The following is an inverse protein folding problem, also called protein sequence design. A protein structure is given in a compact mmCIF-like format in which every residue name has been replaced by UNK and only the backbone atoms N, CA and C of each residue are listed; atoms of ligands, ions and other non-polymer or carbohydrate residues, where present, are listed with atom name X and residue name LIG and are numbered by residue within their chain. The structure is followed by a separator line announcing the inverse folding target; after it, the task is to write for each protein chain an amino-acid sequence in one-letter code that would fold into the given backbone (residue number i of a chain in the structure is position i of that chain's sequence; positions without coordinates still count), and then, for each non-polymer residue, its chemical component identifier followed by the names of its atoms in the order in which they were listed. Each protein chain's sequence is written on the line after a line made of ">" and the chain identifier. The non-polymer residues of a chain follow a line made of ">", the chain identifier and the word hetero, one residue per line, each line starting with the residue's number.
data_IF_976507273518
#
_entry.id   IF_976507273518
#
_cell.length_a   1.000
_cell.length_b   1.000
_cell.length_c   1.000
_cell.angle_alpha   90.00
_cell.angle_beta   90.00
_cell.angle_gamma   90.00
#
_symmetry.space_group_name_H-M   'P 1'
#
loop_
_entity.id
_entity.type
_entity.pdbx_description
1 polymer ?
#
# COMPACT_ATOMS: atom_id res chain seq x y z
N UNK A 1 0.44 5.26 19.17
CA UNK A 1 -0.32 5.65 18.81
C UNK A 1 -0.56 6.33 17.30
N UNK A 2 -0.89 5.67 16.05
CA UNK A 2 -1.10 6.22 15.12
C UNK A 2 -2.22 7.09 14.43
N UNK A 3 -1.94 8.34 14.97
CA UNK A 3 -2.68 9.53 14.65
C UNK A 3 -2.78 9.61 12.80
N UNK A 4 -3.64 9.68 12.19
CA UNK A 4 -4.04 10.25 10.79
C UNK A 4 -5.41 11.55 10.56
N UNK A 5 -5.17 12.18 9.94
CA UNK A 5 -5.97 13.41 10.17
C UNK A 5 -6.39 13.28 8.51
N UNK A 6 -8.01 13.12 8.73
CA UNK A 6 -9.15 13.76 7.73
C UNK A 6 -9.44 14.93 7.76
N UNK A 7 -9.13 15.31 6.32
CA UNK A 7 -9.50 17.07 6.20
C UNK A 7 -9.84 16.87 4.39
N UNK A 8 -10.90 17.74 4.18
CA UNK A 8 -11.39 18.19 3.34
C UNK A 8 -10.60 19.32 2.18
N UNK A 9 -9.69 19.55 3.12
CA UNK A 9 -9.04 21.51 2.37
C UNK A 9 -8.21 20.87 0.87
N UNK A 10 -8.11 21.49 0.03
CA UNK A 10 -7.33 21.20 -0.77
C UNK A 10 -5.43 21.50 -0.99
N UNK A 11 -5.35 21.19 0.57
CA UNK A 11 -3.35 21.38 1.16
C UNK A 11 -3.06 19.82 1.05
N UNK A 12 -1.65 19.96 0.12
CA UNK A 12 -0.77 19.08 0.09
C UNK A 12 -0.22 18.66 1.54
N UNK A 13 -0.58 18.07 2.82
CA UNK A 13 -0.47 17.89 3.95
C UNK A 13 0.04 16.62 4.24
N UNK A 14 1.01 16.51 5.78
CA UNK A 14 1.76 15.28 6.03
C UNK A 14 0.42 14.31 6.54
N UNK A 15 0.94 12.95 6.34
CA UNK A 15 -0.56 11.83 6.79
C UNK A 15 -1.76 12.45 6.38
N UNK A 16 -1.96 12.47 5.12
CA UNK A 16 -2.63 13.12 4.58
C UNK A 16 -3.59 11.79 3.61
N UNK A 17 -4.83 10.98 3.59
CA UNK A 17 -5.35 9.70 3.05
C UNK A 17 -6.56 11.21 1.66
N UNK A 18 -6.03 11.25 0.60
CA UNK A 18 -6.75 12.37 -0.40
C UNK A 18 -7.66 11.40 -1.17
N UNK A 19 -7.55 9.98 -0.91
CA UNK A 19 -8.47 9.08 -1.33
C UNK A 19 -10.17 8.71 -0.43
N UNK A 20 -10.48 9.30 0.18
CA UNK A 20 -11.35 9.20 1.18
C UNK A 20 -12.76 8.33 0.79
N UNK A 21 -13.11 8.27 -0.01
CA UNK A 21 -13.90 7.08 -0.48
C UNK A 21 -13.23 5.56 -0.85
N UNK A 22 -12.06 5.47 -1.58
CA UNK A 22 -11.69 4.37 -1.34
C UNK A 22 -11.07 4.06 -0.41
N UNK A 23 -10.58 4.89 0.79
CA UNK A 23 -9.87 4.31 2.29
C UNK A 23 -10.94 4.30 2.92
N UNK A 24 -12.13 4.61 2.45
CA UNK A 24 -13.82 4.43 3.28
C UNK A 24 -13.96 2.90 3.36
N UNK A 25 -14.06 2.67 1.65
CA UNK A 25 -14.67 1.33 0.76
C UNK A 25 -13.44 0.48 1.45
N UNK A 26 -12.40 0.27 1.32
CA UNK A 26 -11.52 -0.45 1.96
C UNK A 26 -11.88 -0.62 3.58
N UNK A 27 -12.04 -0.07 4.01
CA UNK A 27 -11.90 0.02 5.82
C UNK A 27 -13.53 -1.02 5.93
N UNK A 28 -14.53 -0.96 5.77
CA UNK A 28 -15.65 -1.86 5.54
C UNK A 28 -15.02 -3.14 4.75
N UNK A 29 -14.68 -3.33 3.60
CA UNK A 29 -14.43 -4.58 3.45
C UNK A 29 -13.15 -5.49 4.21
N UNK A 30 -12.49 -5.05 4.39
CA UNK A 30 -11.12 -5.44 5.26
C UNK A 30 -11.68 -5.73 6.81
N UNK A 31 -12.60 -4.60 7.49
CA UNK A 31 -12.32 -4.97 8.53
C UNK A 31 -11.17 -4.48 9.67
N UNK A 32 -11.73 -3.81 10.78
CA UNK A 32 -10.48 -3.07 11.78
C UNK A 32 -8.99 -3.09 11.47
N UNK A 33 -8.94 -4.65 11.57
CA UNK A 33 -7.86 -5.18 12.23
C UNK A 33 -6.55 -5.27 11.09
N UNK A 34 -6.74 -5.62 9.68
CA UNK A 34 -6.26 -5.32 8.29
C UNK A 34 -6.39 -4.16 8.12
N UNK A 35 -7.26 -3.12 7.95
CA UNK A 35 -6.79 -1.74 7.39
C UNK A 35 -6.05 -1.26 8.44
N UNK A 36 -6.13 -1.27 9.86
CA UNK A 36 -5.48 -0.52 10.66
C UNK A 36 -3.78 -1.11 10.47
N UNK A 37 -3.20 -2.33 10.37
CA UNK A 37 -2.34 -2.90 9.49
C UNK A 37 -1.88 -2.03 8.45
N UNK A 38 -2.84 -2.32 7.45
CA UNK A 38 -2.06 -1.69 5.99
C UNK A 38 -2.17 0.01 6.39
N UNK A 39 -2.79 0.76 7.07
CA UNK A 39 -2.50 2.23 7.21
C UNK A 39 -0.94 2.27 8.20
N UNK A 40 -0.68 1.10 9.36
CA UNK A 40 0.67 1.37 9.67
C UNK A 40 1.74 1.10 8.78
N UNK A 41 1.77 0.16 7.73
CA UNK A 41 2.62 0.11 6.62
C UNK A 41 2.80 1.37 5.76
N UNK A 42 1.56 1.37 5.40
CA UNK A 42 1.67 3.22 4.49
C UNK A 42 2.54 4.22 5.23
N UNK A 43 2.38 4.18 6.67
CA UNK A 43 2.43 5.74 7.13
C UNK A 43 4.09 5.20 7.64
N UNK A 44 4.59 3.79 7.91
CA UNK A 44 6.06 3.90 8.46
C UNK A 44 6.52 3.50 7.06
N UNK A 45 6.24 3.34 5.63
CA UNK A 45 6.99 3.36 4.32
C UNK A 45 7.81 4.78 3.94
N UNK A 46 6.85 5.76 4.37
CA UNK A 46 6.85 7.27 3.43
C UNK A 46 6.82 8.30 4.31
N UNK A 47 6.71 7.95 6.21
CA UNK A 47 6.62 8.66 7.15
C UNK A 47 5.79 9.82 6.81
N UNK A 48 4.29 9.06 5.92
CA UNK A 48 3.52 10.27 5.51
C UNK A 48 3.27 11.32 4.84
N UNK A 49 4.50 11.39 4.13
CA UNK A 49 5.15 12.38 3.01
C UNK A 49 4.15 12.52 1.64
N UNK A 50 3.52 13.97 1.22
CA UNK A 50 2.60 13.51 0.55
C UNK A 50 2.67 13.44 -0.57
N UNK A 51 1.13 12.72 -1.16
CA UNK A 51 1.04 11.54 -2.04
C UNK A 51 1.07 10.30 -1.94
N UNK A 52 1.97 9.74 -0.13
CA UNK A 52 2.22 8.57 0.36
C UNK A 52 1.10 7.96 0.63
N UNK A 53 -0.35 8.63 0.58
CA UNK A 53 -2.00 7.96 0.80
C UNK A 53 -2.50 8.08 -0.52
N UNK A 54 -1.97 7.70 -1.38
CA UNK A 54 -2.94 7.56 -2.72
C UNK A 54 -3.44 6.30 -2.91
N UNK A 55 -4.49 6.65 -3.74
CA UNK A 55 -5.23 5.63 -3.97
C UNK A 55 -4.89 4.33 -4.02
N UNK A 56 -3.75 4.49 -5.00
CA UNK A 56 -2.67 3.33 -5.88
C UNK A 56 -1.89 2.57 -4.47
N UNK A 57 -1.28 3.63 -3.39
CA UNK A 57 -0.51 2.81 -2.44
C UNK A 57 -1.47 2.24 -1.96
N UNK A 58 -2.31 2.74 -0.98
CA UNK A 58 -3.72 2.19 -0.61
C UNK A 58 -4.52 0.58 -0.40
N UNK A 59 -4.79 0.45 -2.24
CA UNK A 59 -5.12 -0.54 -2.52
C UNK A 59 -4.15 -1.46 -2.64
N UNK A 60 -3.04 -1.27 -3.38
CA UNK A 60 -2.22 -2.22 -3.69
C UNK A 60 -1.44 -2.65 -1.88
N UNK A 61 -1.20 -1.57 -0.71
CA UNK A 61 -1.10 -2.25 0.87
C UNK A 61 -2.05 -3.30 1.18
N UNK A 62 -3.40 -2.76 0.86
CA UNK A 62 -4.59 -3.44 1.45
C UNK A 62 -4.78 -4.98 1.16
N UNK A 63 -4.70 -4.74 -0.45
CA UNK A 63 -4.25 -6.02 -0.74
C UNK A 63 -3.37 -7.32 -0.66
N UNK A 64 -2.34 -7.22 -0.49
CA UNK A 64 -0.97 -7.42 -0.18
C UNK A 64 -1.42 -7.71 1.21
N UNK A 65 -1.63 -6.92 2.00
CA UNK A 65 -1.68 -7.24 3.63
C UNK A 65 -3.03 -8.39 3.90
N UNK A 66 -4.31 -7.80 3.43
CA UNK A 66 -4.91 -8.99 3.26
C UNK A 66 -4.90 -10.67 2.96
N UNK A 67 -4.08 -10.61 1.35
CA UNK A 67 -3.78 -11.87 0.93
C UNK A 67 -2.76 -12.65 1.54
N UNK A 68 -1.40 -11.90 2.15
CA UNK A 68 -0.50 -12.53 2.88
C UNK A 68 -0.14 -12.37 4.49
N UNK A 69 -1.62 -12.27 4.61
CA UNK A 69 -1.84 -12.16 6.26
C UNK A 69 -1.47 -13.32 7.03
N UNK A 70 -0.81 -13.12 8.09
CA UNK A 70 0.02 -13.85 8.63
C UNK A 70 1.71 -14.46 8.10
N UNK A 71 1.53 -14.41 6.89
CA UNK A 71 2.56 -14.91 6.28
C UNK A 71 3.85 -14.26 5.64
N UNK A 72 3.26 -12.78 5.66
CA UNK A 72 4.21 -11.51 5.41
C UNK A 72 5.10 -11.54 6.52
N UNK A 73 6.44 -10.57 6.67
CA UNK A 73 7.11 -10.00 7.25
C UNK A 73 6.71 -8.52 7.01
N UNK A 74 5.81 -7.84 8.48
CA UNK A 74 6.12 -6.59 8.07
C UNK A 74 6.96 -5.79 8.40
N UNK A 75 7.27 -5.58 9.12
CA UNK A 75 9.27 -4.90 9.07
C UNK A 75 10.24 -5.02 7.40
N UNK A 76 9.82 -6.27 6.86
CA UNK A 76 10.45 -6.19 5.67
C UNK A 76 9.69 -5.06 4.67
N UNK A 77 8.44 -5.89 4.68
CA UNK A 77 7.50 -4.47 3.60
C UNK A 77 7.95 -3.15 3.82
N UNK A 78 7.89 -2.65 5.11
CA UNK A 78 8.36 -1.58 4.87
C UNK A 78 9.84 -1.01 5.06
N UNK A 79 10.51 -1.88 5.37
CA UNK A 79 12.13 -1.81 4.70
C UNK A 79 12.16 -1.66 3.34
N UNK A 80 11.60 -2.64 2.90
CA UNK A 80 11.41 -2.51 1.13
C UNK A 80 10.81 -1.38 0.43
N UNK A 81 9.30 -0.58 0.71
CA UNK A 81 8.98 -0.02 0.53
C UNK A 81 10.18 1.71 0.46
N UNK A 82 10.53 1.70 2.00
CA UNK A 82 11.28 2.53 2.37
C UNK A 82 11.97 3.24 1.05
N UNK A 83 12.56 1.81 0.13
CA UNK A 83 13.89 1.96 -1.11
C UNK A 83 13.04 2.67 -2.27
N UNK A 84 11.99 2.77 -2.06
CA UNK A 84 11.11 3.31 -3.31
C UNK A 84 10.26 4.69 -2.96
N UNK A 85 10.31 5.41 -3.87
CA UNK A 85 10.08 6.76 -3.87
C UNK A 85 7.95 6.53 -4.00
N UNK A 86 7.56 7.10 -3.45
CA UNK A 86 5.74 6.56 -3.16
C UNK A 86 4.92 6.70 -4.15
N UNK A 87 5.33 7.68 -5.16
CA UNK A 87 5.09 7.35 -6.51
C UNK A 87 5.06 6.56 -7.22
N UNK A 88 6.03 5.27 -6.98
CA UNK A 88 7.01 4.51 -7.72
C UNK A 88 5.62 3.17 -8.13
N UNK A 89 4.65 3.27 -7.43
CA UNK A 89 3.91 2.20 -7.23
C UNK A 89 3.05 2.25 -8.36
N UNK A 90 2.39 3.75 -8.03
CA UNK A 90 1.67 4.22 -9.43
C UNK A 90 2.19 4.09 -11.25
N UNK A 91 3.38 4.93 -10.85
CA UNK A 91 4.29 4.60 -12.28
C UNK A 91 4.11 3.54 -12.90
N UNK A 92 4.77 2.30 -12.04
CA UNK A 92 4.73 1.26 -12.83
C UNK A 92 3.37 0.23 -12.98
N UNK A 93 2.30 0.77 -12.13
CA UNK A 93 0.91 0.43 -12.68
C UNK A 93 0.70 1.07 -13.67
N UNK A 94 0.76 2.20 -14.00
CA UNK A 94 0.52 2.89 -15.14
C UNK A 94 1.12 2.31 -16.81
N UNK A 95 2.28 2.06 -16.18
CA UNK A 95 3.24 1.25 -17.56
C UNK A 95 2.97 -0.10 -17.65
N UNK A 96 2.39 -0.76 -16.63
CA UNK A 96 2.48 -2.28 -16.97
C UNK A 96 1.25 -2.74 -17.80
N UNK A 97 0.42 -1.95 -18.61
CA UNK A 97 -0.59 -1.81 -19.74
C UNK A 97 -1.87 -2.82 -18.71
N UNK A 98 -2.54 -2.79 -19.50
CA UNK A 98 -3.97 -3.90 -19.52
C UNK A 98 -4.04 -5.18 -19.47
N UNK A 99 -2.42 -6.06 -18.80
CA UNK A 99 -2.35 -7.32 -18.86
C UNK A 99 -2.88 -7.49 -17.39
N UNK A 100 -2.84 -6.57 -16.14
CA UNK A 100 -3.71 -6.91 -15.12
C UNK A 100 -5.39 -6.10 -14.54
N UNK A 101 -6.22 -6.54 -14.67
CA UNK A 101 -7.72 -5.78 -14.59
C UNK A 101 -7.58 -4.91 -13.51
N UNK A 102 -8.13 -3.93 -13.08
CA UNK A 102 -8.11 -2.98 -11.63
C UNK A 102 -7.70 -3.10 -11.05
N UNK A 103 -7.62 -3.41 -9.77
CA UNK A 103 -6.68 -2.88 -8.63
C UNK A 103 -5.58 -4.26 -8.62
N UNK A 104 -5.03 -5.07 -8.98
CA UNK A 104 -4.48 -5.97 -9.20
C UNK A 104 -2.77 -5.55 -9.38
N UNK A 105 -3.60 -4.77 -10.44
CA UNK A 105 -1.69 -4.11 -10.80
C UNK A 105 -0.97 -3.53 -9.72
N UNK A 106 -1.53 -2.96 -8.47
CA UNK A 106 -1.12 -2.45 -7.73
C UNK A 106 -0.37 -3.08 -6.76
N UNK A 107 -1.72 -3.94 -6.32
CA UNK A 107 -0.67 -5.61 -5.67
C UNK A 107 0.30 -6.23 -6.03
N UNK A 108 0.66 -6.26 -7.37
CA UNK A 108 1.70 -6.96 -8.20
C UNK A 108 2.86 -6.18 -8.25
N UNK A 109 2.79 -4.73 -7.84
CA UNK A 109 3.58 -3.75 -7.53
C UNK A 109 4.17 -4.16 -6.54
N UNK A 110 3.27 -4.12 -5.07
CA UNK A 110 3.84 -4.23 -4.14
C UNK A 110 4.31 -5.80 -3.46
N UNK A 111 3.91 -6.78 -4.13
CA UNK A 111 4.47 -7.42 -4.44
C UNK A 111 5.96 -7.74 -4.76
N UNK A 112 5.96 -7.19 -5.60
CA UNK A 112 7.27 -6.94 -6.64
C UNK A 112 8.10 -6.69 -5.54
N UNK A 113 7.84 -5.62 -4.89
CA UNK A 113 8.81 -4.86 -3.82
C UNK A 113 9.03 -5.56 -3.22
N UNK A 114 7.98 -6.10 -2.33
CA UNK A 114 8.57 -6.76 -0.98
C UNK A 114 9.24 -8.22 -1.50
N UNK A 115 9.36 -8.60 -2.52
CA UNK A 115 10.02 -10.05 -2.87
C UNK A 115 11.33 -9.80 -3.17
N UNK A 116 11.85 -8.84 -3.98
CA UNK A 116 13.15 -8.34 -4.62
C UNK A 116 13.75 -9.35 -5.09
N UNK A 117 14.83 -9.63 -5.02
CA UNK A 117 15.89 -10.28 -5.33
C UNK A 117 16.15 -11.96 -4.15
N UNK A 118 15.27 -11.49 -3.09
CA UNK A 118 15.54 -12.25 -2.50
C UNK A 118 14.53 -14.10 -2.15
N UNK A 119 15.16 -14.57 -2.40
CA UNK A 119 14.71 -15.98 -2.69
C UNK A 119 14.18 -16.60 -1.37
N UNK A 120 14.97 -16.41 -0.54
CA UNK A 120 14.70 -17.30 1.03
C UNK A 120 13.22 -16.55 2.11
N UNK A 121 13.15 -14.92 1.65
CA UNK A 121 12.09 -14.67 2.07
C UNK A 121 10.67 -13.76 1.13
N UNK A 122 11.00 -14.96 -0.30
CA UNK A 122 9.79 -14.85 -1.17
C UNK A 122 8.71 -15.41 -1.25
N UNK A 123 7.58 -14.99 -1.09
CA UNK A 123 6.42 -14.73 -0.86
C UNK A 123 6.26 -15.67 -2.29
N UNK A 124 4.90 -16.92 -2.02
CA UNK A 124 4.68 -17.30 -3.47
C UNK A 124 3.46 -16.52 -4.44
N UNK A 125 3.08 -16.77 -5.88
CA UNK A 125 2.59 -15.85 -6.34
C UNK A 125 1.00 -16.35 -6.29
N UNK A 126 0.14 -15.41 -5.70
CA UNK A 126 -1.39 -16.15 -5.63
C UNK A 126 -2.49 -15.35 -6.10
N UNK A 127 -2.48 -14.52 -7.31
CA UNK A 127 -3.23 -13.90 -7.55
C UNK A 127 -2.42 -13.49 -9.48
#
# INVERSE_FOLDING_TARGET
>A
MAGVHLSFEEGRGKQRISCIATAYHEFIRLGPELYIESLDVLLNAWNGEPDSMSSANLLGICRFVELYHSEYNKGRLIAKLRQVDAFTIFRLARTAGVSLPGKTKYLQQIYTIYNGGSRRAALPLKF
#
